data_IF_462640857135
#
_entry.id   IF_462640857135
#
_cell.length_a   1.000
_cell.length_b   1.000
_cell.length_c   1.000
_cell.angle_alpha   90.00
_cell.angle_beta   90.00
_cell.angle_gamma   90.00
#
_symmetry.space_group_name_H-M   'P 1'
#
loop_
_entity.id
_entity.type
_entity.pdbx_description
1 polymer ?
#
# COMPACT_ATOMS: atom_id res chain seq x y z
N UNK A 1 21.76 -31.06 -16.37
CA UNK A 1 23.07 -29.79 -15.88
C UNK A 1 21.86 -29.09 -15.32
N UNK A 2 22.64 -29.21 -13.77
CA UNK A 2 22.14 -28.12 -12.55
C UNK A 2 22.23 -26.91 -12.98
N UNK A 3 20.78 -25.88 -13.12
CA UNK A 3 21.25 -24.70 -13.52
C UNK A 3 21.61 -23.99 -12.42
N UNK A 4 23.21 -23.66 -12.33
CA UNK A 4 23.93 -23.01 -11.20
C UNK A 4 23.29 -22.02 -11.13
N UNK A 5 22.73 -20.80 -12.39
CA UNK A 5 22.45 -19.69 -11.98
C UNK A 5 21.13 -19.66 -11.37
N UNK A 6 20.07 -20.29 -11.45
CA UNK A 6 19.03 -20.23 -10.93
C UNK A 6 18.85 -20.49 -9.38
N UNK A 7 20.02 -21.30 -9.07
CA UNK A 7 20.20 -21.44 -7.38
C UNK A 7 20.77 -20.06 -6.84
N UNK A 8 21.86 -20.08 -7.39
CA UNK A 8 22.53 -18.60 -7.05
C UNK A 8 21.15 -17.22 -6.86
N UNK A 9 20.73 -17.17 -8.06
CA UNK A 9 19.64 -15.95 -8.13
C UNK A 9 18.74 -16.38 -7.16
N UNK A 10 18.00 -17.92 -6.77
CA UNK A 10 16.83 -18.40 -5.68
C UNK A 10 17.37 -17.80 -4.29
N UNK A 11 19.08 -17.60 -4.38
CA UNK A 11 19.75 -17.84 -2.47
C UNK A 11 19.27 -16.25 -2.84
N UNK A 12 20.13 -15.27 -3.55
CA UNK A 12 19.91 -14.06 -2.91
C UNK A 12 18.58 -13.53 -2.90
N UNK A 13 17.45 -13.80 -3.79
CA UNK A 13 16.18 -13.65 -3.19
C UNK A 13 15.76 -13.86 -2.35
N UNK A 14 16.08 -15.23 -1.98
CA UNK A 14 15.22 -16.46 -0.70
C UNK A 14 16.13 -14.78 0.63
N UNK A 15 17.72 -14.34 0.55
CA UNK A 15 18.48 -13.04 1.21
C UNK A 15 17.63 -12.10 1.82
N UNK A 16 17.29 -11.66 0.58
CA UNK A 16 16.65 -10.11 0.06
C UNK A 16 15.41 -9.84 0.75
N UNK A 17 14.00 -11.17 0.92
CA UNK A 17 13.04 -11.40 1.59
C UNK A 17 13.59 -11.65 2.60
N UNK A 18 14.39 -12.23 3.30
CA UNK A 18 14.50 -12.22 5.15
C UNK A 18 14.80 -10.95 5.40
N UNK A 19 16.09 -10.30 4.61
CA UNK A 19 16.27 -8.83 5.10
C UNK A 19 15.24 -8.03 5.17
N UNK A 20 13.90 -7.76 4.26
CA UNK A 20 13.21 -7.08 4.28
C UNK A 20 12.27 -7.65 5.30
N UNK A 21 11.99 -8.52 5.62
CA UNK A 21 11.27 -8.90 6.72
C UNK A 21 12.08 -8.61 8.23
N UNK A 22 13.13 -9.04 8.40
CA UNK A 22 13.70 -8.63 9.60
C UNK A 22 13.53 -7.08 9.72
N UNK A 23 13.59 -6.50 8.39
CA UNK A 23 13.58 -4.85 9.21
C UNK A 23 11.79 -4.19 9.40
N UNK A 24 11.36 -5.04 8.61
CA UNK A 24 9.69 -5.26 8.72
C UNK A 24 9.50 -5.38 10.35
N UNK A 25 10.18 -5.67 11.15
CA UNK A 25 10.18 -6.27 12.87
C UNK A 25 10.21 -4.82 13.42
N UNK A 26 10.60 -3.62 13.24
CA UNK A 26 11.52 -2.69 13.84
C UNK A 26 10.88 -0.98 13.42
N UNK A 27 9.36 -1.03 14.26
CA UNK A 27 8.24 -0.39 13.62
C UNK A 27 8.96 1.14 13.61
N UNK A 28 9.82 1.70 14.48
CA UNK A 28 10.62 2.97 14.63
C UNK A 28 11.37 2.96 13.53
N UNK A 29 12.47 2.14 12.71
CA UNK A 29 13.33 2.38 11.72
C UNK A 29 12.15 2.44 10.26
N UNK A 30 11.67 1.37 10.59
CA UNK A 30 10.50 1.35 9.22
C UNK A 30 10.00 2.81 8.96
N UNK A 31 9.57 3.76 9.96
CA UNK A 31 8.94 4.89 10.12
C UNK A 31 10.08 5.72 9.45
N UNK A 32 10.85 5.98 10.21
CA UNK A 32 12.35 6.40 9.93
C UNK A 32 12.98 6.85 8.61
N UNK A 33 13.35 5.58 8.28
CA UNK A 33 14.19 5.33 7.05
C UNK A 33 13.07 5.01 5.62
N UNK A 34 11.84 4.47 6.11
CA UNK A 34 11.49 4.01 4.85
C UNK A 34 10.22 5.06 4.74
N UNK A 35 9.09 4.86 5.81
CA UNK A 35 7.61 5.39 5.39
C UNK A 35 7.85 7.05 5.46
N UNK A 36 8.74 7.59 6.43
CA UNK A 36 9.20 9.26 6.39
C UNK A 36 10.44 9.98 5.16
N UNK A 37 11.02 8.12 4.86
CA UNK A 37 11.96 8.94 3.71
C UNK A 37 11.70 8.41 2.67
N UNK A 38 12.24 7.37 2.00
CA UNK A 38 12.06 6.54 1.09
C UNK A 38 10.54 6.61 0.30
N UNK A 39 10.08 6.05 0.80
CA UNK A 39 8.42 6.04 0.67
C UNK A 39 8.14 7.07 0.18
N UNK A 40 8.08 8.83 0.64
CA UNK A 40 7.45 9.85 0.24
C UNK A 40 8.47 10.13 -1.41
N UNK A 41 9.10 9.67 -1.90
CA UNK A 41 10.01 10.04 -3.07
C UNK A 41 8.74 8.60 -3.96
N UNK A 42 8.80 7.81 -3.49
CA UNK A 42 8.37 6.26 -4.20
C UNK A 42 6.62 7.00 -4.69
N UNK A 43 5.80 6.99 -3.68
CA UNK A 43 4.75 7.19 -3.77
C UNK A 43 4.17 8.85 -4.53
N UNK A 44 5.06 9.94 -4.15
CA UNK A 44 5.05 11.10 -4.99
C UNK A 44 5.29 10.45 -6.72
N UNK A 45 6.23 9.41 -7.01
CA UNK A 45 6.56 9.32 -8.46
C UNK A 45 5.13 8.74 -8.90
N UNK A 46 4.97 7.74 -7.75
CA UNK A 46 3.80 7.40 -9.04
C UNK A 46 2.53 7.91 -8.91
N UNK A 47 2.52 8.81 -7.72
CA UNK A 47 0.63 10.12 -7.77
C UNK A 47 1.22 10.72 -8.93
N UNK A 48 2.58 11.16 -9.62
CA UNK A 48 3.11 12.24 -11.02
C UNK A 48 2.27 11.12 -12.26
N UNK A 49 3.18 10.07 -12.00
CA UNK A 49 2.73 9.13 -13.08
C UNK A 49 1.16 8.88 -13.59
N UNK A 50 0.42 8.90 -12.07
CA UNK A 50 -1.05 8.47 -12.30
C UNK A 50 -2.17 9.74 -12.44
N UNK A 51 -1.52 11.18 -12.26
CA UNK A 51 -1.83 11.91 -12.30
C UNK A 51 -1.86 12.81 -13.60
N UNK A 52 -1.37 12.18 -14.44
CA UNK A 52 -1.20 12.21 -16.01
C UNK A 52 -2.40 11.57 -16.52
N UNK A 53 -2.64 10.13 -16.17
CA UNK A 53 -3.93 9.78 -16.80
C UNK A 53 -5.31 10.10 -16.33
N UNK A 54 -6.54 9.89 -16.56
CA UNK A 54 -7.73 10.27 -16.42
C UNK A 54 -8.40 8.93 -15.96
N UNK A 55 -7.70 7.48 -15.88
CA UNK A 55 -8.39 6.14 -15.48
C UNK A 55 -7.25 5.64 -14.22
N UNK A 56 -7.11 5.25 -13.71
CA UNK A 56 -6.54 4.23 -12.19
C UNK A 56 -5.30 3.06 -13.22
N UNK A 57 -4.37 3.84 -13.57
CA UNK A 57 -2.99 2.93 -14.17
C UNK A 57 -2.82 1.23 -13.73
N UNK A 58 -3.04 1.63 -12.20
CA UNK A 58 -3.11 0.22 -11.20
C UNK A 58 -4.03 -0.60 -11.67
N UNK A 59 -5.09 -0.20 -12.19
CA UNK A 59 -5.80 -1.57 -12.93
C UNK A 59 -4.98 -2.62 -14.20
N UNK A 60 -4.60 -1.39 -15.31
CA UNK A 60 -3.57 -2.25 -16.20
C UNK A 60 -2.95 -2.73 -16.11
N UNK A 61 -1.59 -2.20 -14.87
CA UNK A 61 -0.62 -3.09 -14.21
C UNK A 61 -1.16 -4.31 -13.87
N UNK A 62 -2.56 -4.51 -12.94
CA UNK A 62 -2.87 -5.65 -12.76
C UNK A 62 -3.47 -6.58 -13.37
N UNK A 63 -4.17 -5.90 -14.50
CA UNK A 63 -5.05 -7.04 -16.04
C UNK A 63 -3.74 -7.44 -16.07
N UNK A 64 -2.19 -7.08 -16.36
CA UNK A 64 -0.94 -7.63 -17.12
C UNK A 64 -0.79 -8.67 -16.45
N UNK A 65 -0.33 -8.46 -14.92
CA UNK A 65 0.32 -9.23 -14.13
C UNK A 65 -1.18 -10.59 -13.91
N UNK A 66 -2.24 -10.14 -13.95
CA UNK A 66 -3.13 -11.42 -14.26
C UNK A 66 -3.01 -12.02 -15.46
N UNK A 67 -3.10 -11.63 -16.69
CA UNK A 67 -3.15 -12.37 -18.06
C UNK A 67 -1.91 -12.94 -18.14
N UNK A 68 -0.28 -12.30 -18.14
CA UNK A 68 0.72 -13.12 -17.69
C UNK A 68 0.94 -14.10 -16.67
N UNK A 69 0.29 -14.28 -15.67
CA UNK A 69 -0.10 -15.64 -14.79
C UNK A 69 -0.85 -16.23 -15.61
N UNK A 70 -1.94 -16.08 -16.20
CA UNK A 70 -2.76 -17.07 -17.38
C UNK A 70 -1.98 -17.37 -18.27
N UNK A 71 -1.07 -16.90 -18.97
CA UNK A 71 -0.61 -17.46 -19.93
C UNK A 71 0.67 -17.96 -19.65
N UNK A 72 1.39 -18.42 -18.79
CA UNK A 72 2.26 -19.03 -17.75
C UNK A 72 1.95 -20.20 -17.48
N UNK A 73 0.38 -20.23 -17.12
CA UNK A 73 -0.34 -21.41 -16.66
C UNK A 73 -1.26 -22.04 -18.02
N UNK A 74 -1.24 -21.36 -18.74
CA UNK A 74 -2.00 -21.77 -20.04
C UNK A 74 -0.19 -22.70 -20.74
N UNK A 75 0.40 -21.96 -20.78
CA UNK A 75 1.79 -22.46 -21.27
C UNK A 75 2.70 -24.46 -20.59
N UNK A 76 2.37 -23.86 -19.53
CA UNK A 76 2.90 -25.08 -18.39
C UNK A 76 1.75 -25.89 -18.46
N UNK A 77 0.46 -26.05 -18.56
CA UNK A 77 -0.47 -26.77 -19.08
C UNK A 77 -0.15 -27.80 -19.98
N UNK A 78 -0.31 -26.89 -21.41
CA UNK A 78 0.07 -27.74 -22.60
C UNK A 78 1.74 -28.49 -23.15
N UNK A 79 2.28 -27.85 -21.81
CA UNK A 79 3.77 -28.45 -22.11
C UNK A 79 3.75 -29.81 -21.44
N UNK A 80 3.10 -29.87 -20.41
CA UNK A 80 3.18 -30.61 -18.89
C UNK A 80 3.42 -32.20 -19.62
N UNK A 81 3.45 -32.98 -20.69
CA UNK A 81 3.67 -34.31 -21.15
C UNK A 81 4.95 -34.15 -21.20
N UNK A 82 5.89 -32.88 -21.82
CA UNK A 82 7.51 -33.00 -22.08
C UNK A 82 8.39 -32.81 -20.58
N UNK A 83 7.80 -33.09 -19.42
CA UNK A 83 8.47 -32.70 -18.01
C UNK A 83 9.41 -33.82 -17.67
N UNK A 84 10.76 -34.12 -17.78
CA UNK A 84 12.09 -34.50 -17.54
C UNK A 84 12.13 -34.46 -16.05
N UNK A 85 12.30 -35.30 -15.12
CA UNK A 85 12.90 -35.28 -13.71
C UNK A 85 14.08 -34.13 -13.24
N UNK A 86 14.36 -33.28 -13.93
CA UNK A 86 15.02 -32.13 -13.47
C UNK A 86 14.01 -30.93 -13.44
N UNK A 87 13.14 -31.08 -14.01
CA UNK A 87 11.76 -30.17 -13.99
C UNK A 87 10.97 -29.89 -12.16
N UNK A 88 11.06 -31.17 -12.39
CA UNK A 88 10.30 -31.46 -10.71
C UNK A 88 11.42 -30.46 -9.61
N UNK A 89 12.74 -29.72 -9.79
CA UNK A 89 13.43 -28.95 -8.82
C UNK A 89 13.50 -27.27 -9.47
N UNK A 90 13.15 -27.20 -10.67
CA UNK A 90 13.73 -26.32 -11.33
C UNK A 90 12.37 -25.32 -11.52
N UNK A 91 11.29 -25.99 -11.75
CA UNK A 91 9.89 -25.48 -11.78
C UNK A 91 9.44 -24.42 -10.38
N UNK A 92 9.37 -25.40 -9.55
CA UNK A 92 9.14 -24.58 -8.19
C UNK A 92 10.49 -23.68 -7.72
N UNK A 93 11.25 -23.53 -8.15
CA UNK A 93 12.27 -22.63 -7.83
C UNK A 93 12.41 -21.41 -8.59
N UNK A 94 11.42 -21.25 -9.76
CA UNK A 94 11.05 -20.24 -10.46
C UNK A 94 9.60 -19.66 -10.07
N UNK A 95 9.21 -20.48 -9.72
CA UNK A 95 7.77 -20.18 -8.78
C UNK A 95 7.74 -19.52 -7.67
N UNK A 96 9.21 -20.36 -6.88
CA UNK A 96 9.41 -19.21 -5.57
C UNK A 96 10.00 -18.06 -5.73
N UNK A 97 10.69 -18.15 -6.44
CA UNK A 97 11.69 -16.99 -7.19
C UNK A 97 10.35 -15.72 -7.49
N UNK A 98 9.62 -16.18 -8.16
CA UNK A 98 8.51 -15.41 -8.89
C UNK A 98 7.93 -14.74 -6.94
N UNK A 99 7.16 -15.27 -6.68
CA UNK A 99 6.52 -15.03 -5.68
C UNK A 99 7.46 -13.72 -4.22
N UNK A 100 8.56 -14.61 -4.46
CA UNK A 100 9.48 -13.75 -3.54
C UNK A 100 10.08 -12.27 -4.30
N UNK A 101 10.21 -12.35 -5.55
CA UNK A 101 10.27 -10.93 -6.28
C UNK A 101 9.03 -10.05 -5.97
N UNK A 102 8.08 -10.86 -6.50
CA UNK A 102 6.46 -9.51 -5.91
C UNK A 102 6.37 -9.54 -4.57
N UNK A 103 6.96 -10.27 -3.75
CA UNK A 103 7.06 -10.04 -2.24
C UNK A 103 7.76 -9.13 -2.02
N UNK A 104 9.24 -8.75 -2.63
CA UNK A 104 10.43 -8.07 -2.54
C UNK A 104 9.65 -6.70 -2.71
N UNK A 105 9.10 -6.59 -4.30
CA UNK A 105 9.01 -5.40 -5.08
C UNK A 105 7.72 -5.05 -3.82
N UNK A 106 6.38 -5.41 -3.76
CA UNK A 106 5.23 -5.21 -3.21
C UNK A 106 5.26 -4.14 -1.82
N UNK A 107 6.28 -5.22 -0.57
CA UNK A 107 6.98 -4.68 0.20
C UNK A 107 8.18 -3.24 0.11
N UNK A 108 9.14 -2.93 -0.95
CA UNK A 108 9.56 -2.06 -0.99
C UNK A 108 8.72 -1.01 -1.45
N UNK A 109 7.80 -1.08 -2.31
CA UNK A 109 6.96 -0.12 -3.22
C UNK A 109 5.63 0.15 -2.08
N UNK A 110 5.39 -0.53 -0.95
CA UNK A 110 4.28 0.29 -0.23
C UNK A 110 4.25 -1.12 1.04
N UNK A 111 4.03 -2.19 1.00
CA UNK A 111 3.99 -3.06 1.89
C UNK A 111 4.95 -3.05 3.40
N UNK A 112 5.66 -2.50 3.37
CA UNK A 112 6.74 -1.96 4.93
C UNK A 112 6.35 -0.82 5.28
N UNK A 113 4.78 -0.24 5.01
CA UNK A 113 4.31 1.18 5.55
C UNK A 113 3.57 0.13 6.72
N UNK A 114 3.07 -1.12 6.43
CA UNK A 114 2.30 -2.04 7.44
C UNK A 114 2.97 -1.99 8.40
N UNK A 115 3.67 -1.55 8.94
CA UNK A 115 4.80 -2.07 9.83
C UNK A 115 5.37 -0.95 10.63
N UNK A 116 4.74 0.55 10.13
CA UNK A 116 5.03 1.47 10.74
C UNK A 116 4.38 1.81 11.89
N UNK A 117 4.47 2.57 13.49
CA UNK A 117 3.82 2.34 14.49
C UNK A 117 2.16 2.95 14.00
N UNK A 118 1.19 2.30 15.04
CA UNK A 118 0.11 2.92 14.65
C UNK A 118 -0.26 4.43 14.76
N UNK A 119 -1.69 4.70 14.16
CA UNK A 119 -1.44 6.21 14.20
C UNK A 119 -2.10 6.25 15.88
N UNK A 120 -2.85 5.44 16.70
CA UNK A 120 -3.00 5.55 18.16
C UNK A 120 -1.74 5.84 18.58
N UNK A 121 -0.78 4.74 18.56
CA UNK A 121 0.42 4.96 19.26
C UNK A 121 1.12 6.54 19.33
N UNK A 122 1.30 7.06 17.31
CA UNK A 122 1.68 8.57 17.08
C UNK A 122 0.92 9.37 17.75
N UNK A 123 -0.40 9.08 18.60
CA UNK A 123 -1.15 10.15 18.59
C UNK A 123 -1.67 10.22 20.23
N UNK A 124 -0.67 9.27 20.72
CA UNK A 124 -0.77 8.59 22.33
C UNK A 124 -2.54 8.30 22.51
N UNK A 125 -2.84 7.79 22.06
CA UNK A 125 -4.42 7.12 22.11
C UNK A 125 -3.97 5.37 22.64
N UNK A 126 -4.81 5.15 23.83
CA UNK A 126 -4.62 3.99 24.38
C UNK A 126 -5.04 3.07 23.83
N UNK A 127 -4.45 1.43 23.65
CA UNK A 127 -4.82 0.52 22.68
C UNK A 127 -5.98 -0.26 23.27
N UNK A 128 -6.88 0.48 23.99
CA UNK A 128 -7.75 0.30 25.25
C UNK A 128 -8.67 -0.46 23.72
N UNK A 129 -9.61 -1.65 24.25
CA UNK A 129 -10.63 -2.15 23.41
C UNK A 129 -11.94 -1.65 23.91
N UNK A 130 -12.71 -0.71 22.72
CA UNK A 130 -14.03 -0.36 22.82
C UNK A 130 -14.74 -1.11 22.95
N UNK A 131 -15.96 -1.07 24.04
CA UNK A 131 -17.64 -1.89 24.08
C UNK A 131 -18.29 -1.78 23.17
N UNK A 132 -18.80 -2.46 22.65
CA UNK A 132 -20.34 -2.18 21.75
C UNK A 132 -20.97 -1.21 22.31
N UNK A 133 -21.58 -0.53 23.26
CA UNK A 133 -22.27 0.37 23.79
C UNK A 133 -21.24 1.50 23.58
N UNK A 134 -19.59 1.87 24.13
CA UNK A 134 -19.09 2.73 23.08
C UNK A 134 -19.31 2.96 21.73
N UNK A 135 -19.29 2.22 21.23
CA UNK A 135 -19.26 2.27 19.51
C UNK A 135 -20.62 2.73 19.46
N UNK A 136 -21.92 2.17 19.72
CA UNK A 136 -22.89 2.40 19.67
C UNK A 136 -23.59 3.94 19.84
N UNK A 137 -22.39 4.27 21.02
CA UNK A 137 -22.62 6.11 21.52
C UNK A 137 -21.97 6.67 20.35
N UNK A 138 -20.75 6.38 20.16
CA UNK A 138 -20.18 6.93 19.14
C UNK A 138 -21.09 7.25 17.58
N UNK A 139 -21.62 6.16 17.19
CA UNK A 139 -22.40 6.41 16.27
C UNK A 139 -23.50 6.87 15.94
N UNK A 140 -24.30 7.14 17.31
CA UNK A 140 -25.25 8.11 17.66
C UNK A 140 -25.22 9.77 17.29
N UNK A 141 -23.72 9.67 18.07
CA UNK A 141 -23.07 11.10 18.28
C UNK A 141 -23.18 11.66 16.95
N UNK A 142 -22.39 11.14 15.56
CA UNK A 142 -22.07 11.33 14.67
C UNK A 142 -23.41 11.44 13.86
N UNK A 143 -23.88 10.09 14.03
CA UNK A 143 -25.17 10.64 13.09
C UNK A 143 -26.24 12.09 13.51
N UNK A 144 -26.35 12.01 14.66
CA UNK A 144 -27.00 13.59 15.10
C UNK A 144 -26.15 14.10 14.72
N UNK A 145 -25.40 14.60 15.21
CA UNK A 145 -24.35 15.63 14.43
C UNK A 145 -24.47 15.86 13.26
N UNK A 146 -24.48 14.80 12.21
CA UNK A 146 -24.76 15.16 10.84
C UNK A 146 -26.18 15.42 10.40
N UNK A 147 -26.75 14.67 11.16
CA UNK A 147 -28.67 15.39 10.88
C UNK A 147 -28.44 16.84 11.50
N UNK A 148 -27.86 17.13 12.69
CA UNK A 148 -27.94 18.75 13.02
C UNK A 148 -27.08 19.61 11.75
N UNK A 149 -25.96 19.11 11.30
CA UNK A 149 -25.19 20.30 10.45
C UNK A 149 -26.10 20.44 9.15
N UNK A 150 -26.93 18.87 8.58
CA UNK A 150 -27.32 18.86 7.39
C UNK A 150 -28.56 20.46 7.53
N UNK A 151 -29.54 20.26 9.02
CA UNK A 151 -30.33 20.91 9.54
C UNK A 151 -29.85 22.47 9.49
N UNK A 152 -29.23 22.87 9.59
CA UNK A 152 -28.03 24.53 9.26
C UNK A 152 -27.87 24.70 8.49
N UNK A 153 -27.81 24.03 7.12
CA UNK A 153 -27.55 23.67 5.74
C UNK A 153 -28.76 24.72 5.29
N UNK A 154 -28.57 25.87 5.11
CA UNK A 154 -29.62 26.69 4.38
C UNK A 154 -29.81 26.69 2.76
N UNK A 155 -29.23 26.47 2.39
CA UNK A 155 -28.71 25.77 0.92
C UNK A 155 -27.69 25.05 0.25
N UNK A 156 -27.98 23.81 -0.56
CA UNK A 156 -27.09 22.95 -1.09
C UNK A 156 -26.15 23.94 -1.25
N UNK A 157 -24.58 23.59 -0.80
CA UNK A 157 -23.57 24.22 -1.62
C UNK A 157 -22.76 23.28 -2.48
N UNK A 158 -23.16 24.12 -3.51
CA UNK A 158 -22.57 23.44 -4.86
C UNK A 158 -20.78 23.71 -5.10
N UNK A 159 -20.37 22.80 -4.34
CA UNK A 159 -18.44 23.15 -4.29
C UNK A 159 -18.11 22.50 -5.46
N UNK A 160 -16.89 23.57 -6.22
CA UNK A 160 -16.14 23.50 -7.54
C UNK A 160 -15.63 22.62 -6.91
N UNK A 161 -14.96 21.48 -8.16
CA UNK A 161 -13.79 21.03 -7.57
C UNK A 161 -12.45 21.50 -7.23
N UNK A 162 -12.01 22.43 -7.70
CA UNK A 162 -11.04 23.58 -6.89
C UNK A 162 -11.51 24.21 -5.39
N UNK A 163 -12.79 24.32 -5.40
CA UNK A 163 -12.76 24.70 -4.11
C UNK A 163 -12.94 23.70 -2.78
N UNK A 164 -13.06 22.21 -3.02
CA UNK A 164 -12.99 21.47 -2.43
C UNK A 164 -11.14 20.75 -2.27
N UNK A 165 -10.61 20.68 -3.94
CA UNK A 165 -9.07 20.50 -3.41
C UNK A 165 -8.46 21.95 -2.83
N UNK A 166 -8.63 23.12 -3.06
CA UNK A 166 -7.94 24.34 -2.39
C UNK A 166 -8.04 24.10 -0.78
N UNK A 167 -9.42 23.58 -0.28
CA UNK A 167 -9.46 23.67 1.33
C UNK A 167 -9.36 22.24 1.73
N UNK A 168 -9.02 21.12 1.35
CA UNK A 168 -8.29 19.89 1.40
C UNK A 168 -7.36 19.85 2.11
N UNK A 169 -6.35 20.37 1.39
CA UNK A 169 -5.08 20.85 1.77
C UNK A 169 -5.15 21.88 2.44
N UNK A 170 -5.48 23.01 2.59
CA UNK A 170 -5.07 23.84 3.78
C UNK A 170 -5.86 23.72 5.05
N UNK A 171 -7.16 22.36 5.34
CA UNK A 171 -7.70 21.54 6.37
C UNK A 171 -5.90 20.89 7.19
N UNK A 172 -4.96 20.64 6.16
CA UNK A 172 -4.17 19.49 6.80
C UNK A 172 -2.89 20.80 7.21
N UNK A 173 -2.59 22.07 6.26
CA UNK A 173 -1.99 22.64 6.83
C UNK A 173 -2.47 23.75 8.42
N UNK A 174 -3.70 23.65 8.56
CA UNK A 174 -4.34 24.02 9.63
C UNK A 174 -4.02 22.94 11.05
N UNK A 175 -4.15 21.95 10.66
CA UNK A 175 -3.77 21.09 11.60
C UNK A 175 -2.68 20.51 11.83
N UNK A 176 -1.32 20.66 11.01
CA UNK A 176 0.03 20.49 11.05
C UNK A 176 0.66 21.25 12.59
N UNK A 177 -0.17 22.48 12.58
CA UNK A 177 0.25 23.74 13.61
C UNK A 177 -0.31 23.01 14.78
N UNK A 178 -1.11 22.11 14.68
CA UNK A 178 -1.19 21.51 16.06
C UNK A 178 -0.42 20.58 16.43
N UNK A 179 -0.13 19.55 15.42
CA UNK A 179 0.73 18.24 15.18
C UNK A 179 1.46 18.28 13.90
N UNK A 180 2.50 17.98 13.80
CA UNK A 180 2.87 18.08 13.06
C UNK A 180 3.22 15.88 12.17
N UNK A 181 2.37 15.18 12.56
CA UNK A 181 1.89 14.50 12.02
C UNK A 181 0.91 14.71 10.94
N UNK A 182 -0.26 16.04 10.43
CA UNK A 182 -0.97 16.18 9.42
C UNK A 182 -0.34 17.10 8.80
N UNK A 183 1.40 16.85 8.59
CA UNK A 183 2.06 17.76 7.67
C UNK A 183 1.99 17.09 6.10
N UNK A 184 1.50 17.63 4.93
CA UNK A 184 1.43 17.12 3.70
C UNK A 184 2.40 17.50 2.82
N UNK A 185 3.32 17.46 2.92
CA UNK A 185 4.42 18.18 1.92
C UNK A 185 3.76 18.10 -0.08
N UNK A 186 3.50 16.94 -0.71
CA UNK A 186 3.09 16.79 -1.21
C UNK A 186 1.29 16.74 -1.64
N UNK A 187 0.33 17.73 -1.63
CA UNK A 187 -0.51 17.32 -1.97
C UNK A 187 -0.88 17.18 -3.39
N UNK A 188 -1.06 15.64 -3.72
CA UNK A 188 -1.76 15.20 -4.59
C UNK A 188 -3.57 15.10 -4.72
N UNK A 189 -4.32 16.17 -5.13
CA UNK A 189 -5.63 16.79 -4.85
C UNK A 189 -6.12 16.37 -6.64
N UNK A 190 -6.98 15.33 -6.94
CA UNK A 190 -7.85 15.12 -7.86
C UNK A 190 -8.69 14.61 -7.83
#
# INVERSE_FOLDING_TARGET
MINHSIFKKTIIVVSASILIFLFGLFPAFVQKYYSTGIYLYISSSFRFISSTFPFAIGDIVYALIIGFIFYKIIRFVKRKKDLVRAHRVIVPLQILNFFLILYIIFKLVWGLNYSRPSISDELGIGNEKYSVKELVLLGDYFANKTNNLKMKQTKNQDYSIEYLETNSAKAYDLMEKQNSLFRYQNPCLK
#
